data_IF_297214750237
#
_entry.id   IF_297214750237
#
_cell.length_a   1.000
_cell.length_b   1.000
_cell.length_c   1.000
_cell.angle_alpha   90.00
_cell.angle_beta   90.00
_cell.angle_gamma   90.00
#
_symmetry.space_group_name_H-M   'P 1'
#
loop_
_entity.id
_entity.type
_entity.pdbx_description
1 polymer ?
#
# COMPACT_ATOMS: atom_id res chain seq x y z
N UNK A 1 -6.18 -9.15 -2.61
CA UNK A 1 -7.27 -8.02 -3.48
C UNK A 1 -6.29 -7.71 -3.77
N UNK A 2 -6.57 -7.26 -5.13
CA UNK A 2 -5.88 -6.39 -6.37
C UNK A 2 -6.77 -5.03 -6.77
N UNK A 3 -6.23 -3.80 -6.46
CA UNK A 3 -6.78 -2.81 -7.21
C UNK A 3 -5.95 -1.97 -7.81
N UNK A 4 -6.77 -1.42 -9.46
CA UNK A 4 -5.74 -0.82 -10.38
C UNK A 4 -6.70 0.60 -10.44
N UNK A 5 -5.71 1.88 -10.56
CA UNK A 5 -6.50 2.66 -10.79
C UNK A 5 -6.35 3.67 -11.79
N UNK A 6 -7.05 4.42 -12.22
CA UNK A 6 -7.34 5.27 -13.64
C UNK A 6 -5.76 5.95 -13.57
N UNK A 7 -5.10 6.54 -12.36
CA UNK A 7 -3.15 6.89 -12.63
C UNK A 7 -2.15 6.02 -12.74
N UNK A 8 -2.37 5.14 -13.18
CA UNK A 8 -1.52 3.97 -13.07
C UNK A 8 -1.15 3.52 -11.67
N UNK A 9 -1.72 3.63 -10.74
CA UNK A 9 -1.71 3.01 -9.59
C UNK A 9 -2.21 1.82 -9.56
N UNK A 10 -1.71 0.99 -9.02
CA UNK A 10 -1.74 -0.50 -8.89
C UNK A 10 -1.25 -1.30 -7.47
N UNK A 11 -2.47 -1.49 -6.32
CA UNK A 11 -2.51 -2.40 -5.40
C UNK A 11 -2.71 -3.68 -5.21
N UNK A 12 -1.59 -4.52 -4.74
CA UNK A 12 -1.71 -5.96 -4.96
C UNK A 12 -1.72 -6.17 -3.68
N UNK A 13 -2.59 -6.78 -2.64
CA UNK A 13 -2.40 -7.03 -0.78
C UNK A 13 -2.45 -8.17 -0.56
N UNK A 14 -1.77 -9.33 -0.43
CA UNK A 14 -1.75 -10.62 -0.70
C UNK A 14 -1.47 -10.93 0.86
N UNK A 15 -1.19 -10.61 2.10
CA UNK A 15 -0.24 -10.54 3.01
C UNK A 15 0.93 -9.56 2.66
N UNK A 16 1.65 -9.94 1.53
CA UNK A 16 2.63 -8.78 1.37
C UNK A 16 1.99 -7.31 0.51
N UNK A 17 2.20 -6.73 0.56
CA UNK A 17 1.56 -5.09 -0.09
C UNK A 17 2.37 -5.00 -1.41
N UNK A 18 1.85 -4.82 -2.13
CA UNK A 18 2.83 -4.49 -3.27
C UNK A 18 1.56 -3.48 -3.97
N UNK A 19 3.04 -2.10 -3.93
CA UNK A 19 2.45 -1.07 -5.17
C UNK A 19 3.32 -0.75 -6.48
N UNK A 20 2.60 -0.95 -7.52
CA UNK A 20 2.74 -0.38 -8.65
C UNK A 20 2.54 1.09 -8.98
N UNK A 21 3.12 2.44 -9.38
CA UNK A 21 3.27 3.32 -9.85
C UNK A 21 4.22 3.65 -11.38
N UNK A 22 3.23 3.34 -12.32
CA UNK A 22 4.02 3.89 -13.76
C UNK A 22 4.79 3.31 -14.09
N UNK A 23 5.76 3.63 -14.75
CA UNK A 23 7.17 2.94 -15.23
C UNK A 23 8.28 3.34 -14.51
N UNK A 24 8.46 2.15 -13.31
CA UNK A 24 10.09 2.43 -13.10
C UNK A 24 10.03 2.80 -11.05
N UNK A 25 8.28 2.85 -10.60
CA UNK A 25 7.91 2.95 -9.81
C UNK A 25 7.13 1.25 -9.03
N UNK A 26 8.37 0.35 -8.17
CA UNK A 26 7.49 -0.73 -7.68
C UNK A 26 7.83 -0.88 -6.57
N UNK A 27 6.74 -0.72 -5.42
CA UNK A 27 7.29 -1.04 -3.73
C UNK A 27 6.50 -1.99 -3.58
N UNK A 28 7.42 -2.98 -2.97
CA UNK A 28 7.05 -4.32 -2.46
C UNK A 28 7.40 -4.23 -0.36
N UNK A 29 6.80 -4.77 -0.19
CA UNK A 29 6.69 -4.24 1.56
C UNK A 29 6.06 -5.24 1.92
N UNK A 30 6.68 -6.51 2.33
CA UNK A 30 6.76 -7.43 3.09
C UNK A 30 5.87 -7.73 4.31
N UNK A 31 4.78 -8.25 4.81
CA UNK A 31 4.04 -8.34 5.82
C UNK A 31 4.25 -7.43 7.02
N UNK A 32 5.55 -8.45 7.38
CA UNK A 32 6.48 -8.79 8.85
C UNK A 32 7.29 -7.10 8.89
N UNK A 33 7.13 -6.25 7.62
CA UNK A 33 7.46 -4.71 8.05
C UNK A 33 6.48 -3.76 7.71
N UNK A 34 4.82 -4.39 7.74
CA UNK A 34 3.72 -3.04 7.65
C UNK A 34 3.51 -2.91 8.80
N UNK A 35 3.62 -1.89 9.32
CA UNK A 35 3.32 -1.80 10.93
C UNK A 35 1.67 -2.04 10.98
N UNK A 36 1.59 -2.37 12.34
CA UNK A 36 0.60 -2.58 12.66
C UNK A 36 -0.78 -2.13 12.35
N UNK A 37 -0.95 -1.01 12.33
CA UNK A 37 -1.72 0.23 12.45
C UNK A 37 -2.33 0.03 10.84
N UNK A 38 -0.97 0.38 10.30
CA UNK A 38 -1.77 0.33 8.72
C UNK A 38 -2.11 -1.49 8.44
N UNK A 39 -1.04 -2.32 8.46
CA UNK A 39 -1.67 -3.66 8.37
C UNK A 39 -3.81 -3.58 8.51
N UNK A 40 -3.69 -3.78 9.55
CA UNK A 40 -5.32 -3.26 10.12
C UNK A 40 -6.31 -2.79 9.14
N UNK A 41 -5.96 -1.42 8.84
CA UNK A 41 -6.69 -1.17 7.47
C UNK A 41 -6.56 -1.38 6.11
N UNK A 42 -5.32 -2.34 5.52
CA UNK A 42 -5.23 -2.72 4.69
C UNK A 42 -6.38 -4.31 4.90
N UNK A 43 -6.20 -5.12 5.59
CA UNK A 43 -7.08 -6.27 6.26
C UNK A 43 -8.72 -5.26 6.45
N UNK A 44 -8.96 -4.52 6.82
CA UNK A 44 -10.32 -4.13 7.31
C UNK A 44 -10.47 -3.62 5.53
N UNK A 45 -10.04 -2.87 4.57
CA UNK A 45 -10.43 -2.68 3.22
C UNK A 45 -10.06 -3.97 2.36
N UNK A 46 -9.55 -4.93 2.69
CA UNK A 46 -10.06 -6.17 1.79
C UNK A 46 -11.53 -7.01 2.36
N UNK A 47 -12.12 -6.85 3.62
CA UNK A 47 -13.13 -7.61 4.45
C UNK A 47 -13.75 -6.67 3.65
N UNK A 48 -13.98 -5.84 3.53
CA UNK A 48 -15.11 -4.59 3.24
C UNK A 48 -15.26 -4.45 1.48
N UNK A 49 -14.25 -5.07 0.50
CA UNK A 49 -13.74 -4.71 -0.71
C UNK A 49 -13.40 -3.68 -0.93
N UNK A 50 -12.75 -2.50 -0.40
CA UNK A 50 -12.86 -1.56 -0.81
C UNK A 50 -11.53 -0.68 -1.30
N UNK A 51 -12.01 -1.02 -2.30
CA UNK A 51 -10.39 0.05 -3.24
C UNK A 51 -9.71 1.14 -2.98
N UNK A 52 -10.95 2.22 -2.36
CA UNK A 52 -10.63 3.39 -1.94
C UNK A 52 -9.91 3.40 -0.34
N UNK A 53 -10.57 2.57 0.31
CA UNK A 53 -9.88 2.54 1.87
C UNK A 53 -8.35 2.16 1.42
N UNK A 54 -8.21 0.77 0.85
CA UNK A 54 -6.77 0.22 0.10
C UNK A 54 -5.97 1.34 -0.30
N UNK A 55 -6.51 2.32 -0.73
CA UNK A 55 -5.22 2.88 -1.26
C UNK A 55 -4.89 4.12 -0.20
N UNK A 56 -6.14 4.27 0.36
CA UNK A 56 -5.41 5.22 1.51
C UNK A 56 -4.62 4.85 2.51
N UNK A 57 -4.41 3.40 2.74
CA UNK A 57 -3.70 2.75 3.82
C UNK A 57 -2.56 2.49 3.02
N UNK A 58 -2.44 2.42 1.98
CA UNK A 58 -1.02 2.17 0.67
C UNK A 58 -0.20 3.56 0.82
N UNK A 59 -1.17 4.69 0.50
CA UNK A 59 -0.67 5.73 0.66
C UNK A 59 -0.16 6.58 1.61
N UNK A 60 -0.98 6.19 2.87
CA UNK A 60 -0.10 6.50 4.17
C UNK A 60 1.08 5.23 4.36
N UNK A 61 1.21 4.24 4.10
CA UNK A 61 2.56 3.61 4.40
C UNK A 61 3.64 3.93 3.36
N UNK A 62 3.54 4.48 2.38
CA UNK A 62 4.44 5.09 1.28
C UNK A 62 5.15 5.96 1.73
N UNK A 63 3.93 7.23 2.09
CA UNK A 63 4.54 8.25 2.73
C UNK A 63 5.51 8.18 3.96
N UNK A 64 5.03 7.10 5.12
CA UNK A 64 6.02 7.13 6.14
C UNK A 64 6.69 6.24 5.82
N UNK A 65 6.99 5.71 4.73
CA UNK A 65 8.26 4.80 4.36
C UNK A 65 9.50 6.31 3.46
N UNK A 66 8.56 7.36 2.57
CA UNK A 66 9.72 8.44 2.09
C UNK A 66 9.80 9.36 3.11
N UNK A 67 9.26 9.53 4.28
CA UNK A 67 9.98 10.18 5.38
C UNK A 67 10.25 9.96 6.21
N UNK A 68 10.31 8.25 6.18
CA UNK A 68 11.66 7.70 7.41
C UNK A 68 13.03 7.51 6.23
N UNK A 69 13.00 8.16 5.16
CA UNK A 69 14.33 8.08 4.03
C UNK A 69 14.74 9.45 3.58
N UNK A 70 14.32 10.59 4.20
CA UNK A 70 13.78 11.71 4.31
C UNK A 70 14.82 12.81 5.31
N UNK A 71 15.05 11.19 5.64
CA UNK A 71 16.25 11.99 7.06
C UNK A 71 17.95 12.20 6.64
N UNK A 72 18.21 13.09 5.76
CA UNK A 72 19.76 13.94 5.71
C UNK A 72 19.58 14.99 6.84
#
# INVERSE_FOLDING_TARGET
>A
MRCGYKDDFKIDYSGSLHITKGEGCDIVVKESHIPTNIKSCLDSAVERESCHELRSASRALTRGIEEAFDVE
#
